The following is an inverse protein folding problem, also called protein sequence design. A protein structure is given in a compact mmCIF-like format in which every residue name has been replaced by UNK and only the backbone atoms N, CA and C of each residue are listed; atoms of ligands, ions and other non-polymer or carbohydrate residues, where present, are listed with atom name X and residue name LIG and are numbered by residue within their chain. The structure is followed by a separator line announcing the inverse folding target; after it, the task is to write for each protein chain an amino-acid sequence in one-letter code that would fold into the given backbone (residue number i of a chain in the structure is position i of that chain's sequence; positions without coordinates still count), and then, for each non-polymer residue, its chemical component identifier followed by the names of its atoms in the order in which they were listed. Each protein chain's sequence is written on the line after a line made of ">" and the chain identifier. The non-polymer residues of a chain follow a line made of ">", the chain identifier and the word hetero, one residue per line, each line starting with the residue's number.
data_IF_488471783648
#
_entry.id   IF_488471783648
#
_cell.length_a   1.000
_cell.length_b   1.000
_cell.length_c   1.000
_cell.angle_alpha   90.00
_cell.angle_beta   90.00
_cell.angle_gamma   90.00
#
_symmetry.space_group_name_H-M   'P 1'
#
loop_
_entity.id
_entity.type
_entity.pdbx_description
1 polymer ?
#
# COMPACT_ATOMS: atom_id res chain seq x y z
N UNK A 1 52.84 -9.89 11.38
CA UNK A 1 52.40 -10.32 12.20
C UNK A 1 50.90 -9.90 12.97
N UNK A 2 49.78 -11.06 12.85
CA UNK A 2 48.77 -11.28 12.65
C UNK A 2 48.26 -12.13 13.44
N UNK A 3 47.56 -11.45 14.67
CA UNK A 3 47.26 -12.53 15.63
C UNK A 3 45.33 -12.47 15.26
N UNK A 4 45.46 -14.11 14.59
CA UNK A 4 43.96 -14.29 15.02
C UNK A 4 43.09 -14.97 15.82
N UNK A 5 42.23 -13.76 16.69
CA UNK A 5 41.46 -14.14 17.44
C UNK A 5 40.20 -14.82 17.31
N UNK A 6 39.34 -15.72 17.31
CA UNK A 6 38.46 -16.21 17.05
C UNK A 6 37.93 -16.30 18.45
N UNK A 7 36.83 -15.68 18.86
CA UNK A 7 36.15 -15.88 19.85
C UNK A 7 35.27 -16.96 20.74
N UNK A 8 35.53 -18.09 19.90
CA UNK A 8 34.48 -19.15 19.74
C UNK A 8 35.14 -20.24 20.86
N UNK A 9 36.65 -19.78 21.05
CA UNK A 9 37.13 -20.74 22.04
C UNK A 9 37.57 -20.26 23.00
N UNK A 10 36.83 -19.12 24.20
CA UNK A 10 36.63 -18.64 25.32
C UNK A 10 35.49 -19.13 26.06
N UNK A 11 34.38 -19.59 25.41
CA UNK A 11 32.82 -19.89 25.85
C UNK A 11 32.67 -21.23 25.24
N UNK A 12 33.84 -22.31 24.74
CA UNK A 12 32.60 -23.94 24.86
C UNK A 12 33.15 -24.52 26.40
N UNK A 13 32.01 -24.49 26.96
CA UNK A 13 31.72 -25.74 28.02
C UNK A 13 31.14 -26.91 27.60
N UNK A 14 31.70 -27.59 27.90
CA UNK A 14 31.76 -28.83 27.44
C UNK A 14 29.92 -29.18 27.84
N UNK A 15 29.64 -30.07 26.92
CA UNK A 15 28.35 -30.77 26.81
C UNK A 15 27.56 -31.38 28.15
N UNK A 16 28.43 -31.89 29.09
CA UNK A 16 28.33 -32.06 30.31
C UNK A 16 28.21 -31.23 31.31
N UNK A 17 26.66 -30.98 31.84
CA UNK A 17 26.78 -29.74 32.53
C UNK A 17 27.57 -30.31 34.04
N UNK A 18 28.01 -31.16 34.12
CA UNK A 18 28.68 -32.05 35.58
C UNK A 18 30.18 -30.93 35.66
N UNK A 19 30.36 -30.36 34.38
CA UNK A 19 31.92 -29.88 34.13
C UNK A 19 31.84 -27.93 34.22
N UNK A 20 30.09 -27.69 34.54
CA UNK A 20 30.26 -26.14 34.64
C UNK A 20 29.93 -25.69 35.88
N UNK A 21 30.39 -26.39 37.16
CA UNK A 21 30.98 -25.99 38.33
C UNK A 21 29.36 -26.01 39.29
N UNK A 22 28.10 -26.82 38.35
CA UNK A 22 26.78 -26.36 39.01
C UNK A 22 26.81 -27.90 39.85
N UNK A 23 25.51 -27.38 41.18
CA UNK A 23 25.55 -28.42 41.56
C UNK A 23 24.14 -29.09 41.65
N UNK A 24 24.88 -30.06 40.53
CA UNK A 24 23.31 -30.87 40.04
C UNK A 24 22.73 -32.26 40.88
N UNK A 25 22.98 -32.04 42.20
CA UNK A 25 22.04 -32.99 42.95
C UNK A 25 20.96 -31.64 44.20
N UNK A 26 21.10 -30.83 43.41
CA UNK A 26 20.15 -29.95 44.64
C UNK A 26 18.85 -29.94 43.85
N UNK A 27 18.28 -30.47 44.60
CA UNK A 27 16.51 -30.38 43.78
C UNK A 27 15.98 -29.21 43.58
N UNK A 28 15.60 -28.70 42.29
CA UNK A 28 14.84 -27.36 41.65
C UNK A 28 13.07 -27.63 42.31
N UNK A 29 12.94 -26.46 42.68
CA UNK A 29 11.67 -25.79 42.93
C UNK A 29 10.01 -27.14 41.90
N UNK A 30 10.68 -27.04 40.45
CA UNK A 30 10.08 -27.43 39.44
C UNK A 30 10.34 -28.79 39.30
N UNK A 31 11.43 -29.62 39.87
CA UNK A 31 11.69 -31.36 39.23
C UNK A 31 10.32 -31.66 39.82
N UNK A 32 9.43 -31.55 40.37
CA UNK A 32 8.13 -32.35 40.36
C UNK A 32 7.50 -32.59 39.67
N UNK A 33 7.60 -31.64 38.47
CA UNK A 33 6.65 -31.51 37.22
C UNK A 33 7.81 -32.18 36.12
N UNK A 34 9.48 -32.44 36.35
CA UNK A 34 9.86 -32.97 35.51
C UNK A 34 10.45 -34.35 35.90
N UNK A 35 10.66 -34.67 36.75
CA UNK A 35 11.11 -36.25 37.33
C UNK A 35 9.76 -36.65 38.12
N UNK A 36 9.29 -37.69 37.37
CA UNK A 36 8.37 -38.62 37.21
C UNK A 36 8.91 -39.52 38.12
N UNK A 37 7.98 -39.55 39.62
CA UNK A 37 8.15 -40.52 40.58
C UNK A 37 7.00 -41.63 40.90
N UNK A 38 7.59 -42.77 39.83
CA UNK A 38 6.47 -43.95 39.84
C UNK A 38 5.48 -44.79 40.81
N UNK A 39 6.20 -43.86 42.83
CA UNK A 39 5.63 -44.76 43.62
C UNK A 39 4.27 -43.40 43.72
N UNK A 40 5.02 -42.15 44.03
CA UNK A 40 3.93 -40.81 44.11
C UNK A 40 2.88 -40.84 42.85
N UNK A 41 3.05 -41.23 41.68
CA UNK A 41 2.45 -40.99 40.52
C UNK A 41 1.31 -41.66 40.37
N UNK A 42 1.68 -42.97 41.36
CA UNK A 42 0.67 -44.52 40.84
C UNK A 42 -0.19 -43.92 41.57
N UNK A 43 -0.34 -43.57 42.79
CA UNK A 43 -1.54 -42.98 43.39
C UNK A 43 -2.24 -42.14 43.16
N UNK A 44 -1.96 -41.36 42.12
CA UNK A 44 -2.63 -39.92 41.65
C UNK A 44 -3.17 -40.28 40.39
N UNK A 45 -2.38 -41.39 39.77
CA UNK A 45 -3.16 -41.04 37.82
C UNK A 45 -3.66 -42.42 38.21
N UNK A 46 -4.20 -43.10 39.14
CA UNK A 46 -5.99 -44.00 39.07
C UNK A 46 -6.94 -43.23 38.66
N UNK A 47 -6.82 -42.84 37.39
CA UNK A 47 -7.57 -41.90 36.18
C UNK A 47 -9.35 -42.20 37.15
N UNK A 48 -9.54 -40.94 37.74
CA UNK A 48 -10.60 -40.39 38.48
C UNK A 48 -11.47 -39.91 37.64
N UNK A 49 -12.64 -39.72 36.48
CA UNK A 49 -13.38 -39.35 36.15
C UNK A 49 -13.95 -37.52 36.86
N UNK A 50 -13.65 -37.95 38.21
CA UNK A 50 -14.45 -36.26 38.72
C UNK A 50 -12.87 -35.88 39.27
N UNK A 51 -12.51 -35.06 38.11
CA UNK A 51 -10.89 -34.28 38.57
C UNK A 51 -11.38 -32.49 38.87
N UNK A 52 -10.45 -31.76 39.61
CA UNK A 52 -10.76 -30.51 39.93
C UNK A 52 -10.18 -29.78 38.27
N UNK A 53 -8.99 -30.12 37.99
CA UNK A 53 -8.73 -30.11 36.66
C UNK A 53 -10.34 -30.55 35.53
N UNK A 54 -10.43 -31.64 35.56
CA UNK A 54 -11.90 -31.70 34.40
C UNK A 54 -13.09 -30.45 34.77
N UNK A 55 -13.32 -30.48 36.34
CA UNK A 55 -14.56 -29.95 36.52
C UNK A 55 -14.32 -28.21 36.00
N UNK A 56 -13.12 -27.34 36.10
CA UNK A 56 -12.37 -26.38 36.19
C UNK A 56 -12.53 -26.53 34.64
N UNK A 57 -11.83 -27.25 33.47
CA UNK A 57 -12.10 -27.10 32.30
C UNK A 57 -13.37 -27.30 31.65
N UNK A 58 -14.45 -28.02 32.11
CA UNK A 58 -15.77 -28.14 31.58
C UNK A 58 -16.60 -26.68 31.86
N UNK A 59 -15.97 -26.48 33.01
CA UNK A 59 -16.46 -24.92 33.70
C UNK A 59 -16.33 -24.30 33.02
N UNK A 60 -14.72 -23.73 32.33
CA UNK A 60 -14.34 -22.93 30.99
C UNK A 60 -15.56 -22.87 29.74
N UNK A 61 -15.37 -24.29 29.36
CA UNK A 61 -15.87 -24.70 28.30
C UNK A 61 -17.75 -24.06 28.25
N UNK A 62 -18.22 -24.20 29.69
CA UNK A 62 -19.77 -23.83 29.72
C UNK A 62 -19.47 -22.10 29.45
N UNK A 63 -18.91 -21.18 30.31
CA UNK A 63 -18.58 -20.26 30.00
C UNK A 63 -18.37 -19.87 28.58
N UNK A 64 -17.63 -20.06 27.86
CA UNK A 64 -17.14 -19.63 26.47
C UNK A 64 -18.63 -20.46 25.80
N UNK A 65 -19.08 -21.34 26.08
CA UNK A 65 -19.96 -21.95 24.49
C UNK A 65 -21.25 -21.59 24.72
N UNK A 66 -21.90 -21.15 26.21
CA UNK A 66 -23.26 -20.81 26.83
C UNK A 66 -23.28 -19.35 27.30
N UNK A 67 -22.20 -19.68 28.41
CA UNK A 67 -22.36 -17.97 29.33
C UNK A 67 -22.05 -16.48 28.46
N UNK A 68 -21.01 -16.88 27.78
CA UNK A 68 -20.95 -15.26 27.00
C UNK A 68 -22.31 -15.18 26.00
N UNK A 69 -22.27 -16.14 25.16
CA UNK A 69 -23.50 -15.76 24.39
C UNK A 69 -25.21 -15.66 25.15
N UNK A 70 -25.26 -16.22 26.35
CA UNK A 70 -26.20 -15.87 27.41
C UNK A 70 -25.86 -13.94 27.86
N UNK A 71 -25.03 -13.85 28.11
CA UNK A 71 -24.78 -12.36 28.90
C UNK A 71 -24.36 -11.31 28.06
N UNK A 72 -24.45 -11.63 26.34
CA UNK A 72 -24.30 -11.11 25.38
C UNK A 72 -25.80 -10.76 24.74
N UNK A 73 -26.51 -11.47 24.85
CA UNK A 73 -27.90 -11.12 24.57
C UNK A 73 -28.41 -10.35 25.87
N UNK A 74 -28.73 -10.91 26.86
CA UNK A 74 -29.20 -9.80 27.69
C UNK A 74 -28.24 -8.56 28.21
N UNK A 75 -27.34 -8.40 28.37
CA UNK A 75 -26.51 -7.09 27.97
C UNK A 75 -25.88 -6.13 26.93
N UNK A 76 -26.95 -6.80 25.62
CA UNK A 76 -26.93 -5.69 24.68
C UNK A 76 -28.03 -5.25 24.56
N UNK A 77 -27.62 -3.52 24.05
CA UNK A 77 -28.30 -2.34 24.11
C UNK A 77 -28.64 -2.45 22.62
N UNK A 78 -29.68 -2.53 22.30
CA UNK A 78 -30.67 -2.96 21.05
C UNK A 78 -30.35 -1.17 20.66
N UNK A 79 -29.32 -0.78 19.35
CA UNK A 79 -28.78 0.60 19.01
C UNK A 79 -29.98 0.93 18.53
N UNK A 80 -30.60 2.31 19.46
CA UNK A 80 -31.83 2.82 19.14
C UNK A 80 -31.54 3.89 17.46
N UNK A 81 -32.83 3.47 16.87
CA UNK A 81 -33.01 4.42 15.21
C UNK A 81 -33.24 5.90 15.50
N UNK A 82 -33.01 6.57 17.03
CA UNK A 82 -33.72 7.70 17.33
C UNK A 82 -34.94 8.49 16.15
N UNK A 83 -35.72 7.18 15.86
CA UNK A 83 -36.50 7.76 15.01
C UNK A 83 -36.75 8.17 13.37
N UNK A 84 -35.86 7.68 12.85
CA UNK A 84 -35.23 7.06 11.65
C UNK A 84 -35.36 6.05 11.09
N UNK A 85 -35.63 5.94 10.11
CA UNK A 85 -35.34 4.79 9.18
C UNK A 85 -33.76 4.03 8.93
N UNK A 86 -33.59 2.54 9.48
CA UNK A 86 -32.05 2.36 9.40
C UNK A 86 -31.38 2.45 10.77
N UNK A 87 -30.57 1.67 10.77
CA UNK A 87 -29.20 2.22 11.53
C UNK A 87 -28.67 3.56 11.05
N UNK A 88 -28.68 4.66 11.79
CA UNK A 88 -28.04 6.05 11.35
C UNK A 88 -29.50 7.09 11.29
N UNK A 89 -30.49 6.35 11.16
CA UNK A 89 -31.42 7.51 11.28
C UNK A 89 -31.41 8.30 9.96
N UNK A 90 -31.99 8.10 8.64
CA UNK A 90 -32.43 9.34 7.50
C UNK A 90 -33.82 9.50 8.14
N UNK A 91 -34.02 10.85 7.20
CA UNK A 91 -35.33 11.45 7.71
C UNK A 91 -36.12 10.36 6.78
N UNK A 92 -37.47 11.05 7.06
CA UNK A 92 -38.87 10.33 5.85
C UNK A 92 -38.84 10.85 4.31
N UNK A 93 -37.59 11.68 4.28
CA UNK A 93 -36.82 11.94 2.43
C UNK A 93 -36.51 11.05 1.80
N UNK A 94 -35.05 10.23 2.98
CA UNK A 94 -34.26 9.56 2.46
C UNK A 94 -33.09 9.96 1.92
N UNK A 95 -33.02 10.95 2.50
CA UNK A 95 -31.69 12.15 2.38
C UNK A 95 -30.51 11.72 3.32
N UNK A 96 -29.32 11.46 2.98
CA UNK A 96 -27.99 11.06 3.91
C UNK A 96 -28.08 12.41 4.60
N UNK A 97 -27.77 12.65 5.58
CA UNK A 97 -27.00 13.83 6.45
C UNK A 97 -25.84 14.17 5.50
N UNK A 98 -25.58 15.18 5.42
CA UNK A 98 -24.52 16.09 4.61
C UNK A 98 -23.65 15.96 5.54
N UNK A 99 -22.46 15.09 5.44
CA UNK A 99 -21.67 15.36 6.59
C UNK A 99 -20.59 16.17 5.73
N UNK A 100 -20.16 17.46 6.74
CA UNK A 100 -19.13 18.69 6.37
C UNK A 100 -18.45 18.14 5.79
N UNK A 101 -17.63 18.89 4.67
CA UNK A 101 -16.67 18.67 3.66
C UNK A 101 -16.90 17.28 2.62
N UNK A 102 -18.35 17.18 2.25
CA UNK A 102 -18.63 16.36 0.60
C UNK A 102 -18.05 14.83 1.10
N UNK A 103 -17.76 14.26 2.30
CA UNK A 103 -17.59 12.98 2.07
C UNK A 103 -18.12 11.70 1.73
N UNK A 104 -18.37 11.14 0.69
CA UNK A 104 -18.65 9.95 0.62
C UNK A 104 -17.36 9.27 -0.68
N UNK A 105 -18.26 7.73 -0.79
CA UNK A 105 -16.92 6.82 -1.65
C UNK A 105 -16.85 7.75 -2.84
N UNK A 106 -18.17 7.93 -3.57
CA UNK A 106 -18.11 8.35 -4.61
C UNK A 106 -18.31 9.96 -4.27
N UNK A 107 -17.08 11.08 -5.09
CA UNK A 107 -17.49 12.30 -5.23
C UNK A 107 -18.60 13.16 -5.71
N UNK A 108 -19.71 13.55 -5.02
CA UNK A 108 -20.09 14.47 -5.63
C UNK A 108 -20.23 15.30 -6.95
N UNK A 109 -19.17 15.58 -6.78
CA UNK A 109 -18.83 16.22 -8.28
C UNK A 109 -18.53 15.82 -9.73
N UNK A 110 -18.52 13.90 -9.04
CA UNK A 110 -18.13 12.78 -9.87
C UNK A 110 -19.33 13.34 -11.01
N UNK A 111 -18.98 13.27 -12.40
CA UNK A 111 -19.84 13.75 -13.33
C UNK A 111 -20.72 11.77 -14.03
N UNK A 112 -21.85 11.95 -13.91
CA UNK A 112 -22.96 11.09 -14.03
C UNK A 112 -22.70 10.17 -15.06
N UNK A 113 -21.85 10.39 -16.29
CA UNK A 113 -21.15 9.16 -16.86
C UNK A 113 -20.12 8.59 -16.47
N UNK A 114 -19.25 8.97 -15.62
CA UNK A 114 -18.59 8.17 -14.83
C UNK A 114 -18.94 7.10 -14.08
N UNK A 115 -20.33 6.59 -13.63
CA UNK A 115 -20.82 6.27 -12.85
C UNK A 115 -20.87 4.50 -13.53
N UNK A 116 -20.61 4.50 -14.36
CA UNK A 116 -20.55 3.22 -15.14
C UNK A 116 -19.56 3.29 -16.69
N UNK A 117 -19.25 2.31 -16.59
CA UNK A 117 -17.82 2.32 -17.64
C UNK A 117 -17.98 0.27 -18.39
N UNK A 118 -18.09 0.56 -19.39
CA UNK A 118 -17.89 -0.61 -19.77
C UNK A 118 -15.87 -1.31 -20.00
N UNK A 119 -15.91 -2.38 -19.67
CA UNK A 119 -14.92 -2.72 -19.87
C UNK A 119 -14.25 -2.96 -21.21
N UNK A 120 -12.62 -3.06 -21.21
CA UNK A 120 -11.72 -2.52 -22.17
C UNK A 120 -11.87 -4.28 -23.28
N UNK A 121 -11.27 -5.04 -21.95
CA UNK A 121 -11.57 -6.44 -22.46
C UNK A 121 -13.11 -6.90 -22.53
N UNK A 122 -14.20 -6.71 -22.52
CA UNK A 122 -15.51 -7.60 -22.84
C UNK A 122 -16.31 -6.49 -22.64
N UNK A 123 -16.92 -5.75 -24.00
CA UNK A 123 -17.49 -4.73 -24.22
C UNK A 123 -19.01 -4.62 -23.69
N UNK A 124 -19.26 -6.47 -23.22
CA UNK A 124 -20.45 -5.90 -22.54
C UNK A 124 -20.46 -6.53 -21.37
N UNK A 125 -19.35 -6.49 -20.42
CA UNK A 125 -19.61 -6.20 -18.88
C UNK A 125 -19.33 -5.26 -18.71
N UNK A 126 -19.59 -4.30 -17.64
CA UNK A 126 -20.26 -3.23 -17.36
C UNK A 126 -19.79 -3.09 -15.89
N UNK A 127 -18.59 -2.10 -15.92
CA UNK A 127 -18.07 -1.54 -14.39
C UNK A 127 -18.97 -0.39 -13.80
N UNK A 128 -18.80 -0.75 -12.22
CA UNK A 128 -20.28 0.37 -11.50
C UNK A 128 -18.58 0.93 -10.72
N UNK A 129 -18.73 2.44 -10.67
CA UNK A 129 -18.06 3.59 -9.99
C UNK A 129 -18.04 3.35 -8.64
N UNK A 130 -16.97 2.75 -7.77
CA UNK A 130 -17.32 2.43 -6.28
C UNK A 130 -16.22 3.28 -5.26
N UNK A 131 -15.68 4.12 -6.05
CA UNK A 131 -15.07 5.23 -5.30
C UNK A 131 -14.88 6.02 -5.96
N UNK A 132 -14.45 7.79 -5.72
CA UNK A 132 -13.95 8.71 -6.61
C UNK A 132 -13.58 9.71 -5.94
N UNK A 133 -12.42 10.85 -6.45
CA UNK A 133 -12.20 11.88 -6.06
C UNK A 133 -11.73 12.62 -6.79
N UNK A 134 -12.28 13.71 -7.03
CA UNK A 134 -12.08 14.66 -7.52
C UNK A 134 -11.26 16.08 -7.34
N UNK A 135 -10.94 16.11 -6.11
CA UNK A 135 -9.95 17.31 -5.87
C UNK A 135 -10.42 18.86 -5.91
N UNK A 136 -11.52 18.26 -6.32
CA UNK A 136 -12.30 20.22 -6.74
C UNK A 136 -12.19 21.05 -5.34
N UNK A 137 -11.95 20.61 -4.09
CA UNK A 137 -12.48 21.53 -2.79
C UNK A 137 -11.01 21.95 -2.69
N UNK A 138 -10.84 23.23 -2.67
CA UNK A 138 -8.80 23.95 -2.57
C UNK A 138 -8.36 23.36 -0.84
N UNK A 139 -7.54 23.77 -1.09
CA UNK A 139 -6.65 23.89 0.44
C UNK A 139 -7.07 22.66 1.12
N UNK A 140 -7.39 21.36 1.09
CA UNK A 140 -7.20 20.19 1.80
C UNK A 140 -6.19 20.05 2.31
N UNK A 141 -5.58 19.50 3.21
CA UNK A 141 -4.47 19.10 4.04
C UNK A 141 -4.59 17.16 3.40
N UNK A 142 -3.30 16.98 3.81
CA UNK A 142 -3.21 15.52 3.39
C UNK A 142 -2.51 14.94 5.06
N UNK A 143 -2.24 15.49 5.77
CA UNK A 143 -1.20 15.12 7.64
C UNK A 143 -2.21 14.14 7.88
N UNK A 144 -1.46 13.22 8.72
CA UNK A 144 -2.34 12.12 9.21
C UNK A 144 -3.90 12.50 10.47
N UNK A 145 -4.70 12.18 9.46
CA UNK A 145 -6.13 12.29 10.22
C UNK A 145 -6.64 13.65 9.60
N UNK A 146 -6.09 14.53 9.24
CA UNK A 146 -7.06 15.30 8.04
C UNK A 146 -8.08 15.25 6.91
N UNK A 147 -7.93 13.64 6.49
CA UNK A 147 -8.67 13.64 4.79
C UNK A 147 -8.79 12.02 5.32
N UNK A 148 -9.98 11.85 5.04
CA UNK A 148 -10.73 10.46 5.57
C UNK A 148 -9.98 9.14 4.17
N UNK A 149 -9.73 9.83 3.40
CA UNK A 149 -9.46 8.65 2.14
C UNK A 149 -7.48 8.97 1.91
N UNK A 150 -7.36 9.71 1.72
CA UNK A 150 -5.90 10.18 1.68
C UNK A 150 -4.92 10.51 3.18
N UNK A 151 -3.92 10.15 2.92
CA UNK A 151 -2.70 10.70 4.21
C UNK A 151 -1.14 10.83 3.60
N UNK A 152 -0.75 11.57 2.98
CA UNK A 152 0.29 12.50 2.96
C UNK A 152 1.60 11.53 3.85
N UNK A 153 2.26 10.81 3.01
CA UNK A 153 3.62 10.50 4.37
C UNK A 153 4.44 11.47 4.46
N UNK A 154 4.87 10.62 5.91
CA UNK A 154 6.38 11.91 6.30
C UNK A 154 7.66 10.33 6.44
N UNK A 155 8.42 10.50 5.19
CA UNK A 155 9.23 9.51 5.04
C UNK A 155 10.48 9.94 4.15
N UNK A 156 11.52 9.29 4.41
CA UNK A 156 12.63 8.82 3.74
C UNK A 156 12.86 7.60 2.87
N UNK A 157 12.59 7.23 1.56
CA UNK A 157 12.49 6.47 0.80
C UNK A 157 13.86 5.79 0.31
N UNK A 158 14.55 4.67 1.27
CA UNK A 158 15.81 4.48 1.55
C UNK A 158 16.27 3.22 0.81
N UNK A 159 15.31 2.87 0.55
CA UNK A 159 15.40 1.27 -0.38
C UNK A 159 15.86 2.24 -2.20
N UNK A 160 15.38 3.38 -2.29
CA UNK A 160 16.18 4.02 -3.86
C UNK A 160 17.02 4.78 -3.58
N UNK A 161 16.96 5.10 -2.27
CA UNK A 161 18.11 6.37 -1.55
C UNK A 161 17.55 7.97 -2.78
N UNK A 162 16.39 8.14 -2.45
CA UNK A 162 15.83 9.51 -2.30
C UNK A 162 16.32 10.76 -2.30
N UNK A 163 17.08 11.49 -3.24
CA UNK A 163 17.65 13.36 -2.84
C UNK A 163 16.13 13.92 -2.15
N UNK A 164 15.02 13.48 -1.70
CA UNK A 164 14.12 13.99 -1.17
C UNK A 164 13.46 13.27 0.20
N UNK A 165 12.98 14.44 1.23
CA UNK A 165 12.19 13.98 1.77
C UNK A 165 10.51 13.82 1.57
N UNK A 166 9.77 12.71 1.59
CA UNK A 166 8.64 13.20 1.43
C UNK A 166 7.51 13.66 2.53
N UNK A 167 7.10 15.05 2.48
CA UNK A 167 6.61 15.93 3.37
C UNK A 167 5.28 15.81 3.41
N UNK A 168 4.70 15.96 4.12
CA UNK A 168 3.19 16.38 4.46
C UNK A 168 2.53 17.36 3.78
N UNK A 169 4.03 18.36 4.40
CA UNK A 169 3.55 19.86 3.75
C UNK A 169 3.37 19.91 1.87
N UNK A 170 3.91 18.93 1.27
CA UNK A 170 3.98 18.88 -0.09
C UNK A 170 2.95 18.46 -1.09
N UNK A 171 1.91 18.36 -0.21
CA UNK A 171 0.74 17.51 -0.60
C UNK A 171 -0.52 18.44 -0.18
N UNK A 172 -1.31 18.84 -1.43
CA UNK A 172 -2.57 19.83 -1.14
C UNK A 172 -3.42 19.89 -1.99
N UNK A 173 -4.49 20.50 -2.16
CA UNK A 173 -5.03 20.76 -3.68
C UNK A 173 -5.53 22.39 -3.90
N UNK A 174 -5.75 21.99 -5.05
CA UNK A 174 -5.73 23.80 -5.55
C UNK A 174 -6.28 23.96 -7.04
N UNK A 175 -7.02 24.79 -7.86
CA UNK A 175 -7.65 24.55 -8.74
C UNK A 175 -7.79 23.31 -9.04
N UNK A 176 -8.80 22.65 -8.47
CA UNK A 176 -9.63 21.21 -9.09
C UNK A 176 -8.21 19.86 -9.30
N UNK A 177 -7.89 19.96 -8.87
CA UNK A 177 -6.67 19.08 -9.11
C UNK A 177 -5.60 19.12 -7.17
N UNK A 178 -5.48 17.66 -6.89
CA UNK A 178 -4.30 17.11 -6.20
C UNK A 178 -2.80 17.86 -6.64
N UNK A 179 -2.55 18.28 -6.22
CA UNK A 179 -0.71 18.87 -6.23
C UNK A 179 0.10 18.31 -5.42
N UNK A 180 0.99 17.80 -5.71
CA UNK A 180 2.19 17.41 -5.04
C UNK A 180 3.41 18.26 -5.43
N UNK A 181 4.18 18.85 -4.48
CA UNK A 181 4.98 19.49 -5.12
C UNK A 181 6.55 19.50 -4.64
N UNK A 182 7.62 19.23 -5.21
CA UNK A 182 8.90 18.88 -5.19
C UNK A 182 9.68 20.39 -5.22
N UNK A 183 10.43 20.79 -4.02
CA UNK A 183 11.25 21.59 -3.99
C UNK A 183 12.32 21.54 -3.11
N UNK A 184 13.31 22.64 -3.42
CA UNK A 184 14.67 22.34 -2.83
C UNK A 184 14.48 23.45 -1.57
N UNK A 185 15.09 22.34 -0.41
CA UNK A 185 15.42 23.54 1.09
C UNK A 185 16.14 24.30 0.87
N UNK A 186 16.20 25.37 1.56
CA UNK A 186 17.02 26.92 1.72
C UNK A 186 18.15 26.10 2.55
N UNK A 187 17.70 25.39 4.06
CA UNK A 187 18.73 24.78 4.97
C UNK A 187 18.61 23.19 5.41
N UNK A 188 19.56 22.21 4.45
CA UNK A 188 19.63 20.82 4.70
C UNK A 188 18.90 20.33 6.30
N UNK A 189 19.80 21.19 7.26
CA UNK A 189 19.70 20.72 8.42
C UNK A 189 18.17 20.81 8.82
N UNK A 190 17.15 21.53 8.27
CA UNK A 190 16.11 21.57 8.75
C UNK A 190 14.94 20.52 7.86
N UNK A 191 15.75 19.53 7.10
CA UNK A 191 14.76 18.25 6.06
C UNK A 191 16.08 17.45 6.27
N UNK A 192 16.13 16.23 7.31
CA UNK A 192 16.46 15.68 7.48
C UNK A 192 17.62 15.47 6.70
N UNK A 193 18.82 16.51 7.15
CA UNK A 193 20.11 16.75 6.19
C UNK A 193 19.95 15.96 4.78
N UNK A 194 18.49 16.38 3.94
CA UNK A 194 18.16 16.11 2.56
C UNK A 194 18.00 17.44 1.94
N UNK A 195 18.35 17.43 0.34
CA UNK A 195 18.22 18.99 0.45
C UNK A 195 16.93 19.19 -0.29
N UNK A 196 16.19 18.15 -0.70
CA UNK A 196 14.81 18.34 -1.01
C UNK A 196 13.84 17.85 -0.56
N UNK A 197 12.31 18.52 -0.95
CA UNK A 197 11.14 17.69 -0.14
C UNK A 197 10.18 17.23 -1.26
N UNK A 198 9.40 16.47 -1.06
CA UNK A 198 7.98 15.99 -2.10
C UNK A 198 7.03 15.86 -1.17
N UNK A 199 5.87 15.44 -1.96
CA UNK A 199 4.87 15.12 -1.15
C UNK A 199 3.97 14.17 -2.12
N UNK A 200 4.24 12.86 -1.18
CA UNK A 200 3.34 11.72 -1.40
C UNK A 200 2.54 11.12 -0.60
N UNK A 201 1.55 10.82 -1.18
CA UNK A 201 -0.20 10.45 -0.70
C UNK A 201 -0.43 9.12 -0.61
N UNK A 202 -0.86 8.28 0.51
CA UNK A 202 -1.52 6.83 0.34
C UNK A 202 -2.86 7.38 0.85
N UNK A 203 -3.84 6.20 -0.12
CA UNK A 203 -4.83 6.00 1.06
C UNK A 203 -4.92 5.03 2.25
N UNK A 204 -5.29 5.80 3.34
CA UNK A 204 -5.62 5.90 4.52
C UNK A 204 -5.63 4.32 4.75
N UNK A 205 -6.41 3.21 4.67
CA UNK A 205 -6.52 2.05 4.66
C UNK A 205 -5.77 0.95 3.52
N UNK A 206 -5.36 1.23 3.08
CA UNK A 206 -4.38 1.01 2.10
C UNK A 206 -5.22 -0.39 1.05
N UNK A 207 -6.29 0.80 0.05
CA UNK A 207 -6.94 0.17 -0.62
C UNK A 207 -7.16 -1.58 -1.32
N UNK A 208 -8.08 -2.11 -0.63
CA UNK A 208 -7.32 -4.04 -0.77
C UNK A 208 -8.14 -3.81 -2.49
N UNK A 209 -7.60 -4.13 -3.75
CA UNK A 209 -7.92 -3.77 -5.19
C UNK A 209 -7.51 -5.14 -5.53
N UNK A 210 -8.50 -6.39 -5.67
CA UNK A 210 -9.05 -7.59 -5.97
C UNK A 210 -9.29 -7.57 -7.30
N UNK A 211 -9.24 -6.45 -7.86
CA UNK A 211 -10.04 -6.76 -9.72
C UNK A 211 -11.04 -5.27 -9.51
N UNK A 212 -10.80 -4.92 -11.05
CA UNK A 212 -11.55 -3.45 -11.46
C UNK A 212 -10.26 -2.91 -12.33
N UNK A 213 -10.91 -1.08 -12.33
CA UNK A 213 -10.25 -0.57 -12.95
C UNK A 213 -10.09 0.77 -12.43
N UNK A 214 -8.75 1.22 -12.34
CA UNK A 214 -8.37 2.52 -11.72
C UNK A 214 -8.05 3.32 -12.53
N UNK A 215 -8.28 4.62 -12.59
CA UNK A 215 -8.07 5.35 -13.44
C UNK A 215 -7.85 6.69 -12.82
N UNK A 216 -6.40 7.83 -13.49
CA UNK A 216 -6.30 8.79 -12.68
C UNK A 216 -5.75 9.62 -13.90
N UNK A 217 -6.53 11.05 -14.03
CA UNK A 217 -6.34 12.00 -14.62
C UNK A 217 -5.09 12.97 -13.66
N UNK A 218 -4.44 13.56 -14.80
CA UNK A 218 -3.33 14.15 -14.56
C UNK A 218 -2.28 14.61 -15.31
N UNK A 219 -1.86 16.01 -14.58
CA UNK A 219 -0.59 16.88 -15.59
C UNK A 219 0.61 16.69 -15.30
N UNK A 220 1.26 16.27 -16.05
CA UNK A 220 2.53 16.54 -15.24
C UNK A 220 3.66 17.63 -15.31
N UNK A 221 4.31 17.50 -13.77
CA UNK A 221 5.07 18.59 -13.96
C UNK A 221 6.18 19.19 -14.82
N UNK A 222 6.77 20.24 -15.16
CA UNK A 222 7.77 20.33 -15.87
C UNK A 222 8.82 21.46 -14.88
N UNK A 223 8.68 21.36 -13.80
CA UNK A 223 9.13 22.51 -12.87
C UNK A 223 11.34 22.31 -12.93
N UNK A 224 11.77 23.41 -13.24
CA UNK A 224 13.02 23.47 -12.78
C UNK A 224 13.56 24.56 -12.22
N UNK A 225 14.54 24.29 -11.64
CA UNK A 225 15.68 25.22 -11.11
C UNK A 225 16.45 25.53 -11.56
N UNK A 226 16.77 26.82 -11.41
CA UNK A 226 18.16 26.98 -12.33
C UNK A 226 19.41 27.09 -12.02
N UNK A 227 20.44 26.67 -12.90
CA UNK A 227 21.44 26.30 -12.16
C UNK A 227 21.71 25.32 -11.32
N UNK A 228 20.36 23.82 -11.21
CA UNK A 228 20.77 23.20 -10.90
C UNK A 228 21.03 21.95 -11.68
N UNK A 229 21.98 20.84 -11.17
CA UNK A 229 21.57 19.33 -12.17
C UNK A 229 20.48 18.70 -12.40
N UNK A 230 19.57 18.73 -13.09
CA UNK A 230 18.62 17.93 -13.95
C UNK A 230 18.75 17.22 -14.13
N UNK A 231 18.75 15.69 -14.31
CA UNK A 231 18.63 14.61 -14.74
C UNK A 231 17.64 14.94 -15.93
N UNK A 232 18.01 15.44 -17.32
CA UNK A 232 17.12 15.85 -18.28
C UNK A 232 17.87 16.15 -19.79
N UNK A 233 17.36 16.15 -20.60
CA UNK A 233 17.59 16.92 -21.72
C UNK A 233 16.94 18.05 -21.70
N UNK A 234 17.94 19.42 -21.82
CA UNK A 234 17.79 20.55 -22.02
C UNK A 234 17.14 20.79 -23.65
N UNK A 235 15.77 22.00 -23.73
CA UNK A 235 14.97 22.21 -24.56
C UNK A 235 16.09 23.41 -25.49
N UNK A 236 16.02 23.71 -26.47
CA UNK A 236 16.89 24.71 -27.13
C UNK A 236 17.22 26.11 -26.64
N UNK A 237 15.66 26.47 -26.21
CA UNK A 237 15.32 27.88 -25.21
C UNK A 237 15.62 27.55 -23.80
N UNK A 238 16.77 26.73 -23.54
CA UNK A 238 17.22 26.55 -22.36
C UNK A 238 16.06 26.20 -20.89
N UNK A 239 15.01 25.61 -21.03
CA UNK A 239 13.93 24.58 -20.71
C UNK A 239 14.67 23.51 -19.87
N UNK A 240 14.43 22.69 -18.93
CA UNK A 240 14.59 21.49 -19.18
C UNK A 240 13.24 20.60 -19.29
N UNK A 241 13.42 19.36 -19.39
CA UNK A 241 12.38 18.47 -19.60
C UNK A 241 12.15 17.48 -18.62
N UNK A 242 10.75 17.85 -17.41
CA UNK A 242 10.58 16.69 -16.27
C UNK A 242 10.99 15.48 -16.64
N UNK A 243 11.00 14.49 -15.42
CA UNK A 243 11.06 13.23 -15.22
C UNK A 243 11.00 12.73 -13.66
N UNK A 244 10.26 11.78 -13.60
CA UNK A 244 10.17 10.67 -12.29
C UNK A 244 10.51 9.19 -12.54
N UNK A 245 10.61 8.33 -11.40
CA UNK A 245 11.30 7.52 -11.32
C UNK A 245 10.64 6.42 -9.70
N UNK A 246 10.49 5.20 -10.04
CA UNK A 246 9.32 4.17 -10.17
C UNK A 246 9.01 3.33 -8.49
N UNK A 247 7.46 2.87 -8.77
CA UNK A 247 7.02 1.69 -7.69
C UNK A 247 5.09 1.35 -7.90
N UNK A 248 4.84 0.58 -8.33
CA UNK A 248 3.63 0.15 -9.57
C UNK A 248 3.26 0.88 -9.82
N UNK A 249 3.73 1.35 -11.21
CA UNK A 249 3.65 2.72 -11.62
C UNK A 249 2.34 2.67 -12.59
N UNK A 250 1.45 2.60 -12.32
CA UNK A 250 0.48 3.82 -13.03
C UNK A 250 0.90 4.24 -14.15
N UNK A 251 1.82 5.03 -13.54
CA UNK A 251 2.44 6.40 -14.67
C UNK A 251 4.38 5.55 -14.00
N UNK A 252 4.90 5.52 -14.86
CA UNK A 252 6.31 6.15 -15.07
C UNK A 252 7.09 7.30 -16.18
N UNK A 253 7.04 8.40 -16.13
CA UNK A 253 7.55 9.33 -17.34
C UNK A 253 8.43 9.15 -17.70
N UNK A 254 8.95 8.81 -19.18
CA UNK A 254 9.85 8.78 -19.47
C UNK A 254 10.12 9.70 -21.03
N UNK A 255 11.34 10.10 -21.40
CA UNK A 255 11.51 10.95 -23.00
C UNK A 255 12.27 10.65 -23.42
N UNK A 256 11.91 9.94 -24.51
CA UNK A 256 12.53 8.95 -25.75
C UNK A 256 12.80 10.11 -27.09
N UNK A 257 14.07 10.20 -27.57
CA UNK A 257 13.87 11.00 -28.59
C UNK A 257 13.45 12.22 -28.98
N UNK A 258 13.16 12.84 -27.76
CA UNK A 258 12.35 14.49 -27.08
C UNK A 258 10.79 14.31 -27.58
N UNK A 259 10.23 13.33 -27.51
CA UNK A 259 9.07 12.41 -27.19
C UNK A 259 8.85 12.01 -25.63
N UNK A 260 7.66 12.53 -25.55
CA UNK A 260 6.86 12.06 -23.84
C UNK A 260 6.38 10.69 -24.00
N UNK A 261 6.88 9.63 -22.85
CA UNK A 261 5.97 8.63 -23.21
C UNK A 261 5.87 8.72 -20.86
N UNK A 262 4.84 7.21 -21.04
CA UNK A 262 4.62 6.41 -19.78
C UNK A 262 4.71 5.41 -19.94
N UNK A 263 5.76 4.82 -19.06
CA UNK A 263 6.07 3.27 -18.80
C UNK A 263 4.69 2.85 -17.27
N UNK A 264 3.99 2.22 -18.03
CA UNK A 264 2.59 1.15 -17.57
C UNK A 264 3.08 -0.03 -16.74
N UNK A 265 3.73 -0.19 -15.70
CA UNK A 265 4.26 -1.44 -15.38
C UNK A 265 3.32 -1.90 -14.45
N UNK A 266 3.70 -3.12 -14.19
CA UNK A 266 2.82 -3.81 -12.91
C UNK A 266 4.19 -4.87 -12.36
N UNK A 267 4.45 -4.77 -11.12
CA UNK A 267 5.24 -5.39 -10.75
C UNK A 267 4.94 -7.22 -9.81
N UNK A 268 5.32 -8.45 -10.21
CA UNK A 268 5.35 -9.54 -9.95
C UNK A 268 5.67 -10.25 -8.98
N UNK A 269 5.13 -10.98 -7.79
CA UNK A 269 5.67 -12.12 -6.86
C UNK A 269 5.22 -13.16 -7.18
N UNK A 270 5.68 -14.19 -6.61
CA UNK A 270 7.02 -14.53 -6.41
C UNK A 270 7.99 -14.39 -7.35
N UNK A 271 9.35 -13.95 -7.32
CA UNK A 271 10.42 -13.87 -8.48
C UNK A 271 10.95 -14.92 -8.95
N UNK A 272 11.07 -15.18 -10.26
CA UNK A 272 12.10 -16.13 -10.80
C UNK A 272 13.17 -15.43 -11.35
N UNK A 273 14.56 -16.59 -11.04
CA UNK A 273 16.27 -16.37 -11.76
C UNK A 273 15.49 -16.74 -13.32
N UNK A 274 15.89 -15.68 -13.85
CA UNK A 274 16.47 -15.41 -15.54
C UNK A 274 14.78 -15.08 -16.28
N UNK A 275 13.73 -14.22 -15.41
CA UNK A 275 12.64 -14.48 -15.98
C UNK A 275 12.55 -13.62 -17.58
N UNK A 276 11.74 -14.09 -18.32
CA UNK A 276 11.74 -13.56 -19.49
C UNK A 276 10.48 -13.50 -19.39
N UNK A 277 9.83 -12.31 -20.11
CA UNK A 277 8.07 -12.36 -20.82
C UNK A 277 8.01 -12.63 -21.68
N UNK A 278 7.32 -13.41 -22.10
CA UNK A 278 6.59 -14.09 -23.32
C UNK A 278 5.76 -12.94 -24.32
N UNK A 279 6.24 -12.29 -25.31
CA UNK A 279 5.11 -11.33 -26.02
C UNK A 279 3.96 -11.87 -26.75
N UNK A 280 2.95 -12.31 -25.91
CA UNK A 280 1.89 -13.07 -26.35
C UNK A 280 0.83 -12.77 -25.75
N UNK A 281 -0.04 -12.86 -26.92
CA UNK A 281 -1.51 -12.60 -26.52
C UNK A 281 -2.50 -13.23 -25.66
N UNK A 282 -1.72 -14.36 -25.24
CA UNK A 282 -1.92 -15.21 -24.00
C UNK A 282 -1.89 -14.57 -22.48
N UNK A 283 -0.71 -13.84 -22.22
CA UNK A 283 -0.29 -13.24 -21.15
C UNK A 283 -0.31 -11.81 -21.12
N UNK A 284 -0.17 -10.71 -22.49
CA UNK A 284 0.13 -9.43 -22.28
C UNK A 284 -1.39 -8.91 -23.26
N UNK A 285 -2.01 -7.87 -23.05
CA UNK A 285 -2.75 -7.70 -23.85
C UNK A 285 -2.45 -6.01 -24.11
N UNK A 286 -1.47 -5.49 -25.08
CA UNK A 286 -2.31 -4.00 -25.33
C UNK A 286 -3.16 -4.15 -26.23
N UNK A 287 -4.03 -3.02 -25.75
CA UNK A 287 -5.03 -2.62 -26.82
C UNK A 287 -4.94 -1.07 -27.28
N UNK A 288 -3.80 -0.64 -27.42
CA UNK A 288 -3.46 0.72 -27.78
C UNK A 288 -2.23 0.54 -28.88
N UNK A 289 -2.51 0.92 -30.60
CA UNK A 289 -1.67 0.21 -31.58
C UNK A 289 -0.44 1.28 -31.01
N UNK A 290 -0.51 2.23 -30.34
CA UNK A 290 1.13 3.16 -30.26
C UNK A 290 1.64 3.02 -28.94
N UNK A 291 1.34 1.73 -28.43
CA UNK A 291 1.84 1.71 -26.91
C UNK A 291 2.80 0.31 -27.23
N UNK A 292 3.88 0.03 -27.05
CA UNK A 292 4.82 -0.61 -27.30
C UNK A 292 5.96 -1.79 -25.85
N UNK A 293 5.57 -2.51 -26.05
CA UNK A 293 6.10 -3.80 -24.79
C UNK A 293 7.68 -2.82 -24.19
N UNK A 294 7.49 -2.31 -23.35
CA UNK A 294 9.25 -1.86 -22.55
C UNK A 294 10.05 -2.89 -22.53
N UNK A 295 11.27 -2.93 -22.85
CA UNK A 295 12.31 -4.03 -22.63
C UNK A 295 13.12 -4.47 -21.47
N UNK A 296 12.66 -3.25 -20.30
CA UNK A 296 12.94 -3.33 -19.21
C UNK A 296 12.15 -4.34 -18.61
N UNK A 297 12.46 -5.42 -18.04
CA UNK A 297 11.96 -6.49 -17.27
C UNK A 297 12.11 -6.61 -15.80
N UNK A 298 12.61 -5.41 -15.31
CA UNK A 298 13.36 -5.32 -13.54
C UNK A 298 14.59 -6.08 -13.84
N UNK A 299 14.65 -6.06 -12.49
CA UNK A 299 16.33 -6.46 -11.91
C UNK A 299 16.36 -7.97 -9.97
N UNK A 300 16.96 -7.80 -9.91
CA UNK A 300 17.49 -9.01 -9.02
C UNK A 300 16.22 -9.00 -7.39
N UNK A 301 15.78 -7.52 -7.64
CA UNK A 301 14.87 -6.88 -6.67
C UNK A 301 13.54 -7.04 -7.09
N UNK A 302 13.19 -7.45 -8.22
CA UNK A 302 12.11 -6.63 -8.44
C UNK A 302 12.04 -7.47 -10.51
N UNK A 303 10.67 -8.14 -10.35
CA UNK A 303 10.45 -8.49 -11.77
C UNK A 303 9.05 -7.49 -12.06
N UNK A 304 9.24 -6.69 -13.45
CA UNK A 304 8.24 -6.33 -14.17
C UNK A 304 8.02 -6.77 -15.69
N UNK A 305 6.47 -6.12 -15.64
CA UNK A 305 5.64 -6.28 -17.07
C UNK A 305 5.48 -5.16 -17.15
N UNK A 306 5.91 -3.98 -18.25
CA UNK A 306 5.60 -2.77 -19.00
C UNK A 306 5.75 -2.62 -20.20
N UNK A 307 4.58 -1.41 -20.64
CA UNK A 307 4.19 -0.93 -21.84
C UNK A 307 5.06 0.69 -21.68
N UNK A 308 5.54 1.28 -23.15
CA UNK A 308 5.93 2.38 -23.15
C UNK A 308 4.51 2.78 -24.18
N UNK A 309 3.78 4.20 -23.54
CA UNK A 309 2.66 4.60 -24.12
C UNK A 309 3.06 6.12 -24.56
N UNK A 310 2.76 6.52 -25.89
CA UNK A 310 3.13 7.75 -26.05
C UNK A 310 1.89 8.76 -25.19
N UNK A 311 2.59 9.56 -24.40
CA UNK A 311 1.57 10.53 -24.09
C UNK A 311 1.19 11.55 -24.93
N UNK A 312 -0.46 12.26 -24.80
CA UNK A 312 -0.41 13.90 -25.73
C UNK A 312 0.41 14.56 -25.10
N UNK A 313 1.31 15.22 -25.87
CA UNK A 313 2.30 16.07 -25.67
C UNK A 313 1.41 17.52 -25.67
N UNK A 314 0.09 17.52 -25.86
CA UNK A 314 0.00 19.11 -25.60
C UNK A 314 -0.37 19.22 -24.00
N UNK A 315 -0.88 18.00 -23.32
CA UNK A 315 -1.12 17.99 -21.89
C UNK A 315 0.22 17.93 -20.96
N UNK A 316 1.11 18.85 -20.92
CA UNK A 316 1.79 19.00 -20.25
C UNK A 316 1.83 20.65 -19.77
N UNK A 317 2.06 20.65 -18.56
CA UNK A 317 2.11 21.97 -17.66
C UNK A 317 1.89 23.17 -18.61
N UNK A 318 3.14 23.34 -18.66
CA UNK A 318 3.34 24.77 -19.80
C UNK A 318 3.37 24.59 -21.56
N UNK A 319 2.34 23.64 -21.84
CA UNK A 319 1.65 23.09 -23.34
C UNK A 319 0.36 23.70 -23.60
N UNK A 320 -0.51 22.64 -23.72
CA UNK A 320 -1.94 23.57 -23.49
C UNK A 320 -2.20 23.39 -22.35
N UNK A 321 -1.84 22.64 -21.38
CA UNK A 321 -2.49 22.30 -19.84
C UNK A 321 -3.35 21.51 -19.94
N UNK A 322 -3.59 20.23 -20.83
CA UNK A 322 -4.79 19.84 -20.95
C UNK A 322 -4.69 18.73 -19.71
N UNK A 323 -5.49 17.58 -19.37
CA UNK A 323 -5.66 16.59 -18.81
C UNK A 323 -5.91 15.24 -19.59
N UNK A 324 -5.12 14.49 -19.30
CA UNK A 324 -5.36 13.17 -20.22
C UNK A 324 -5.13 12.06 -19.58
N UNK A 325 -5.89 10.62 -19.79
CA UNK A 325 -6.42 9.90 -18.90
C UNK A 325 -5.45 8.78 -18.80
N UNK A 326 -5.10 7.82 -17.59
CA UNK A 326 -4.35 6.66 -17.78
C UNK A 326 -5.17 5.40 -17.09
N UNK A 327 -4.83 4.28 -17.37
CA UNK A 327 -5.46 3.29 -16.35
C UNK A 327 -5.21 1.75 -16.83
N UNK A 328 -5.70 1.54 -15.87
CA UNK A 328 -4.99 -0.13 -15.69
C UNK A 328 -6.19 -1.13 -15.56
N UNK A 329 -6.85 -2.09 -16.10
CA UNK A 329 -8.02 -3.07 -15.77
C UNK A 329 -6.90 -4.40 -15.11
N UNK A 330 -7.21 -5.21 -14.09
CA UNK A 330 -7.21 -5.91 -13.17
C UNK A 330 -8.09 -6.96 -13.15
N UNK A 331 -7.81 -8.20 -13.92
CA UNK A 331 -8.74 -9.23 -13.43
C UNK A 331 -7.86 -10.64 -12.88
N UNK A 332 -8.36 -10.89 -11.57
CA UNK A 332 -7.56 -12.27 -10.81
C UNK A 332 -7.95 -13.22 -11.46
N UNK A 333 -7.23 -14.63 -11.86
CA UNK A 333 -6.92 -15.44 -12.60
C UNK A 333 -6.91 -15.58 -13.96
N UNK A 334 -5.98 -16.32 -14.38
CA UNK A 334 -5.17 -16.47 -16.08
C UNK A 334 -5.10 -14.63 -16.31
N UNK A 335 -3.91 -14.32 -16.48
CA UNK A 335 -3.58 -13.10 -16.67
C UNK A 335 -3.65 -12.51 -17.79
N UNK A 336 -4.63 -11.37 -18.17
CA UNK A 336 -4.54 -10.67 -19.17
C UNK A 336 -4.88 -9.17 -18.58
N UNK A 337 -3.56 -8.47 -18.73
CA UNK A 337 -3.86 -6.93 -18.89
C UNK A 337 -4.31 -6.15 -19.69
N UNK A 338 -4.89 -5.05 -19.50
CA UNK A 338 -5.39 -3.75 -20.39
C UNK A 338 -4.36 -2.92 -20.31
N UNK A 339 -3.92 -2.62 -21.12
CA UNK A 339 -3.09 -0.65 -20.87
C UNK A 339 -4.16 -0.14 -21.89
N UNK A 340 -4.75 1.06 -21.54
CA UNK A 340 -5.61 1.97 -22.64
C UNK A 340 -4.54 3.45 -22.53
N UNK A 341 -4.89 3.87 -23.30
CA UNK A 341 -4.26 5.36 -22.91
C UNK A 341 -5.52 6.26 -23.58
#
# INVERSE_FOLDING_TARGET
>A
MAVNFSPSLQYSLSPSPAQWGMQLNIPEPDDDLHNPDSARDRQSDRGGVFTSRGLANLGCLFILGAGFPILTHFLEKTQTTQGGFNLGGINGTGQIADIPGNWGLIDRDTPKEAYTKSSYLNKNDKWVLVFSDEFNQDGRSFYPGDDPYWEAVDLHYWGTNDLEWYDPSGATTSNGSLKLKLERVLDPANNHNLSYKSGMVQTWNKFCFTGGLIEVFWTTAACTCPGESHPGPVRADGTYVGRAAPEIDIFEAIVEGGVGKVSLSSQWAPFNAEYSWFNTSDNLIITDPNTVQNPYQGGVFQQTTSGLALTNQDCYEFNAGCFTVYGFQYKPGCVVLGFTV
#
